data_IF_072053437791
#
_entry.id   IF_072053437791
#
_cell.length_a   1.000
_cell.length_b   1.000
_cell.length_c   1.000
_cell.angle_alpha   90.00
_cell.angle_beta   90.00
_cell.angle_gamma   90.00
#
_symmetry.space_group_name_H-M   'P 1'
#
loop_
_entity.id
_entity.type
_entity.pdbx_description
1 polymer ?
#
# COMPACT_ATOMS: atom_id res chain seq x y z
N UNK A 1 12.44 -42.66 40.89
CA UNK A 1 13.03 -41.08 40.12
C UNK A 1 12.99 -41.01 39.01
N UNK A 2 12.49 -40.27 37.94
CA UNK A 2 13.43 -39.40 37.62
C UNK A 2 13.30 -38.03 37.95
N UNK A 3 14.52 -37.35 37.73
CA UNK A 3 14.79 -35.77 38.31
C UNK A 3 14.62 -34.60 37.43
N UNK A 4 13.41 -33.78 36.96
CA UNK A 4 13.27 -33.17 36.67
C UNK A 4 14.42 -31.53 36.47
N UNK A 5 14.75 -31.23 35.71
CA UNK A 5 15.71 -30.00 35.95
C UNK A 5 15.15 -28.79 36.00
N UNK A 6 16.13 -27.80 35.75
CA UNK A 6 15.37 -26.35 36.12
C UNK A 6 15.33 -25.85 34.62
N UNK A 7 14.29 -25.46 34.33
CA UNK A 7 13.87 -24.46 32.94
C UNK A 7 14.88 -23.31 33.09
N UNK A 8 16.01 -23.52 32.22
CA UNK A 8 16.57 -22.05 31.85
C UNK A 8 15.44 -21.17 31.20
N UNK A 9 15.32 -19.83 31.81
CA UNK A 9 15.00 -18.78 30.94
C UNK A 9 16.21 -18.28 29.53
N UNK A 10 16.13 -18.65 29.01
CA UNK A 10 16.37 -17.71 27.52
C UNK A 10 15.90 -16.85 27.64
N UNK A 11 16.01 -15.81 27.49
CA UNK A 11 15.67 -14.18 27.14
C UNK A 11 16.29 -13.95 25.83
N UNK A 12 15.00 -14.28 24.72
CA UNK A 12 15.28 -13.65 23.16
C UNK A 12 14.66 -12.17 23.10
N UNK A 13 16.27 -11.20 22.76
CA UNK A 13 15.93 -10.31 22.78
C UNK A 13 15.29 -9.76 21.34
N UNK A 14 14.55 -9.24 21.34
CA UNK A 14 13.98 -8.48 19.96
C UNK A 14 14.35 -6.85 19.85
N UNK A 15 15.44 -7.00 18.52
CA UNK A 15 15.84 -5.80 18.76
C UNK A 15 15.27 -5.06 17.56
N UNK A 16 14.34 -3.62 17.86
CA UNK A 16 13.42 -2.97 17.20
C UNK A 16 14.45 -1.85 16.54
N UNK A 17 14.57 -1.91 15.12
CA UNK A 17 15.34 -0.91 14.59
C UNK A 17 14.41 0.06 13.93
N UNK A 18 14.19 1.20 15.05
CA UNK A 18 13.60 2.26 13.94
C UNK A 18 14.63 3.64 13.31
N UNK A 19 13.94 3.41 12.15
CA UNK A 19 15.10 4.88 11.69
C UNK A 19 14.34 5.93 11.61
N UNK A 20 14.85 6.99 12.10
CA UNK A 20 14.14 8.30 12.28
C UNK A 20 14.77 8.98 11.26
N UNK A 21 14.32 9.57 10.50
CA UNK A 21 15.12 11.01 9.82
C UNK A 21 14.31 12.36 9.71
N UNK A 22 15.04 13.40 10.24
CA UNK A 22 15.01 14.37 11.03
C UNK A 22 14.43 15.70 9.65
N UNK A 23 13.44 16.27 9.73
CA UNK A 23 13.06 17.80 9.11
C UNK A 23 13.97 18.65 9.67
N UNK A 24 14.67 19.25 8.85
CA UNK A 24 15.49 20.46 9.30
C UNK A 24 14.48 21.66 8.16
N UNK A 25 13.85 22.84 8.04
CA UNK A 25 13.23 23.67 7.69
C UNK A 25 14.30 25.18 7.67
N UNK A 26 14.52 25.95 6.52
CA UNK A 26 14.91 27.09 6.61
C UNK A 26 14.52 28.34 5.40
N UNK A 27 13.35 29.23 5.57
CA UNK A 27 13.14 30.00 4.59
C UNK A 27 13.41 31.37 4.96
N UNK A 28 12.83 31.86 3.56
CA UNK A 28 13.25 33.42 3.21
C UNK A 28 12.51 33.82 2.38
N UNK A 29 11.52 35.04 2.72
CA UNK A 29 10.96 35.37 1.98
C UNK A 29 10.90 36.40 -0.04
N UNK A 30 9.67 36.58 0.09
CA UNK A 30 9.22 37.09 -1.32
C UNK A 30 10.15 38.04 -2.04
N UNK A 31 10.52 38.51 -3.26
CA UNK A 31 10.87 39.40 -4.51
C UNK A 31 9.68 39.20 -6.04
N UNK A 32 8.41 40.04 -5.87
CA UNK A 32 8.01 40.19 -7.32
C UNK A 32 8.51 40.92 -7.87
N UNK A 33 8.56 40.85 -9.46
CA UNK A 33 7.68 41.39 -9.84
C UNK A 33 7.02 41.25 -11.37
N UNK A 34 5.76 42.25 -11.80
CA UNK A 34 4.80 41.75 -12.82
C UNK A 34 5.50 42.49 -13.75
N UNK A 35 4.86 41.26 -15.04
CA UNK A 35 4.96 41.72 -16.50
C UNK A 35 4.31 41.14 -17.39
N UNK A 36 3.81 41.91 -18.40
CA UNK A 36 2.48 42.05 -18.42
C UNK A 36 1.92 40.83 -19.53
N UNK A 37 0.63 40.67 -19.54
CA UNK A 37 -0.07 39.55 -20.64
C UNK A 37 -0.39 40.29 -22.42
N UNK A 38 -0.61 39.71 -22.91
CA UNK A 38 -0.96 39.44 -23.99
C UNK A 38 -2.07 38.46 -24.22
N UNK A 39 -3.42 38.95 -24.48
CA UNK A 39 -4.31 38.45 -25.02
C UNK A 39 -4.00 37.91 -26.49
N UNK A 40 -4.36 36.27 -26.59
CA UNK A 40 -4.41 35.66 -27.86
C UNK A 40 -5.91 34.89 -28.03
N UNK A 41 -6.48 35.51 -28.98
CA UNK A 41 -7.92 34.63 -28.77
C UNK A 41 -8.13 33.12 -28.86
N UNK A 42 -9.31 32.79 -29.28
CA UNK A 42 -9.26 31.10 -29.28
C UNK A 42 -9.09 30.57 -30.54
N UNK A 43 -8.04 30.03 -29.88
CA UNK A 43 -7.16 28.70 -31.64
C UNK A 43 -8.12 26.87 -31.15
N UNK A 44 -8.43 27.05 -32.57
CA UNK A 44 -9.24 25.83 -32.31
C UNK A 44 -8.89 24.99 -31.61
N UNK A 45 -9.59 24.16 -30.84
CA UNK A 45 -8.90 22.62 -30.32
C UNK A 45 -8.89 21.59 -31.62
N UNK A 46 -7.69 21.49 -32.05
CA UNK A 46 -7.10 20.51 -32.68
C UNK A 46 -7.74 19.14 -32.38
N UNK A 47 -8.71 18.61 -32.61
CA UNK A 47 -9.77 16.96 -32.61
C UNK A 47 -8.29 16.12 -32.16
N UNK A 48 -8.30 15.37 -30.85
CA UNK A 48 -8.09 14.58 -30.87
C UNK A 48 -7.44 13.61 -32.04
N UNK A 49 -6.78 12.56 -32.41
CA UNK A 49 -6.91 11.66 -33.38
C UNK A 49 -7.65 10.34 -33.09
N UNK A 50 -8.18 9.85 -34.09
CA UNK A 50 -9.35 8.69 -33.44
C UNK A 50 -7.83 7.45 -33.95
N UNK A 51 -7.10 6.73 -32.54
CA UNK A 51 -6.08 5.35 -32.76
C UNK A 51 -5.93 5.38 -31.41
N UNK A 52 -5.47 4.09 -31.61
CA UNK A 52 -4.59 3.20 -30.31
C UNK A 52 -4.06 4.33 -29.72
N UNK A 53 -3.97 5.39 -29.04
CA UNK A 53 -2.88 6.65 -28.63
C UNK A 53 -2.08 5.94 -27.37
N UNK A 54 -2.54 5.12 -26.33
CA UNK A 54 -1.71 5.05 -25.35
C UNK A 54 -0.63 4.73 -25.73
N UNK A 55 0.34 4.31 -26.55
CA UNK A 55 1.40 3.69 -26.77
C UNK A 55 1.59 1.99 -26.52
N UNK A 56 2.49 1.51 -27.21
CA UNK A 56 3.01 -0.20 -26.71
C UNK A 56 1.18 -0.90 -27.47
N UNK A 57 1.28 -1.91 -27.06
CA UNK A 57 0.67 -3.27 -27.72
C UNK A 57 -0.48 -3.36 -26.55
N UNK A 58 -1.89 -3.83 -26.99
CA UNK A 58 -2.88 -3.68 -25.92
C UNK A 58 -2.51 -5.13 -24.93
N UNK A 59 -2.18 -6.00 -25.50
CA UNK A 59 -1.28 -7.02 -24.77
C UNK A 59 -0.28 -6.45 -23.39
N UNK A 60 0.46 -5.51 -23.58
CA UNK A 60 1.32 -4.80 -22.89
C UNK A 60 0.65 -4.09 -21.98
N UNK A 61 -0.20 -3.39 -22.23
CA UNK A 61 -1.57 -2.44 -21.58
C UNK A 61 -1.96 -3.42 -20.26
N UNK A 62 -2.65 -4.44 -20.66
CA UNK A 62 -3.37 -5.41 -20.12
C UNK A 62 -2.46 -6.30 -19.47
N UNK A 63 -1.09 -6.39 -19.22
CA UNK A 63 -0.23 -6.56 -18.51
C UNK A 63 0.32 -6.14 -17.75
N UNK A 64 0.50 -4.83 -18.13
CA UNK A 64 1.08 -3.54 -16.80
C UNK A 64 -0.29 -2.82 -15.93
N UNK A 65 -1.46 -2.79 -16.40
CA UNK A 65 -2.41 -3.14 -15.47
C UNK A 65 -2.46 -4.53 -14.34
N UNK A 66 -2.57 -5.23 -15.00
CA UNK A 66 -2.56 -6.72 -13.90
C UNK A 66 -1.58 -6.73 -13.11
N UNK A 67 -0.29 -6.18 -13.71
CA UNK A 67 1.12 -6.18 -12.63
C UNK A 67 0.87 -5.23 -11.54
N UNK A 68 0.44 -3.91 -12.07
CA UNK A 68 0.56 -3.03 -11.13
C UNK A 68 -0.69 -2.70 -9.74
N UNK A 69 -1.96 -3.48 -10.58
CA UNK A 69 -2.84 -3.91 -9.60
C UNK A 69 -2.64 -4.28 -8.53
N UNK A 70 -2.21 -5.66 -8.99
CA UNK A 70 -1.72 -7.03 -8.17
C UNK A 70 -0.47 -6.59 -7.29
N UNK A 71 0.42 -5.51 -7.70
CA UNK A 71 1.64 -4.50 -6.90
C UNK A 71 0.87 -4.52 -5.70
N UNK A 72 0.12 -2.97 -6.06
CA UNK A 72 -0.88 -2.32 -5.08
C UNK A 72 -1.59 -3.21 -4.23
N UNK A 73 -2.18 -4.24 -4.55
CA UNK A 73 -3.05 -5.06 -3.59
C UNK A 73 -2.45 -5.82 -2.76
N UNK A 74 -0.74 -6.29 -2.88
CA UNK A 74 0.10 -7.11 -2.18
C UNK A 74 0.34 -6.12 -1.50
N UNK A 75 0.65 -5.21 -1.56
CA UNK A 75 1.41 -3.84 -0.77
C UNK A 75 0.49 -3.48 0.21
N UNK A 76 -0.90 -3.16 0.24
CA UNK A 76 -1.85 -3.26 0.98
C UNK A 76 -2.18 -4.19 2.30
N UNK A 77 -2.02 -5.61 1.55
CA UNK A 77 -2.15 -6.58 2.59
C UNK A 77 -1.26 -6.70 3.16
N UNK A 78 0.52 -6.39 2.81
CA UNK A 78 1.57 -6.69 3.53
C UNK A 78 1.55 -5.30 4.35
N UNK A 79 0.96 -4.15 4.47
CA UNK A 79 0.94 -3.02 4.96
C UNK A 79 -0.17 -3.48 6.46
N UNK A 80 -1.32 -4.41 6.30
CA UNK A 80 -2.63 -4.61 7.00
C UNK A 80 -1.48 -5.70 7.85
N UNK A 81 -1.31 -6.76 7.29
CA UNK A 81 -0.39 -7.98 7.86
C UNK A 81 0.53 -7.12 8.71
N UNK A 82 1.42 -6.35 8.70
CA UNK A 82 2.27 -5.72 9.62
C UNK A 82 1.36 -5.05 10.63
N UNK A 83 0.54 -4.40 10.32
CA UNK A 83 -0.28 -3.40 11.32
C UNK A 83 -0.75 -4.69 12.68
N UNK A 84 -1.30 -5.93 11.75
CA UNK A 84 -1.83 -6.50 13.37
C UNK A 84 -0.75 -7.49 13.51
N UNK A 85 0.35 -7.74 13.03
CA UNK A 85 1.51 -8.03 13.89
C UNK A 85 1.98 -7.69 15.16
N UNK A 86 2.05 -6.46 14.78
CA UNK A 86 2.25 -5.35 15.74
C UNK A 86 1.19 -5.28 17.31
N UNK A 87 -0.05 -5.21 16.87
CA UNK A 87 -1.30 -5.19 17.32
C UNK A 87 -1.35 -6.98 18.25
N UNK A 88 -1.33 -7.93 17.42
CA UNK A 88 -0.76 -9.06 18.08
C UNK A 88 0.00 -9.51 18.98
N UNK A 89 1.17 -9.06 18.75
CA UNK A 89 2.46 -8.80 19.83
C UNK A 89 2.31 -7.52 20.93
N UNK A 90 1.33 -6.93 20.91
CA UNK A 90 0.89 -6.21 22.47
C UNK A 90 0.39 -6.44 22.87
N UNK A 91 -0.83 -7.39 22.05
CA UNK A 91 -1.87 -8.87 22.86
C UNK A 91 -0.98 -9.58 23.97
N UNK A 92 -0.09 -10.20 22.95
CA UNK A 92 0.98 -11.39 23.49
C UNK A 92 1.57 -10.90 24.80
N UNK A 93 2.57 -9.72 24.82
CA UNK A 93 3.34 -9.23 25.77
C UNK A 93 1.99 -8.89 26.98
N UNK A 94 0.86 -8.86 26.83
CA UNK A 94 -0.25 -8.50 27.85
C UNK A 94 -0.75 -9.47 28.30
N UNK A 95 -0.86 -10.93 27.95
CA UNK A 95 -1.28 -12.10 28.00
C UNK A 95 0.11 -12.60 29.03
N UNK A 96 1.36 -12.46 28.16
CA UNK A 96 2.58 -13.04 29.24
C UNK A 96 2.35 -12.31 30.00
N UNK A 97 2.25 -11.09 30.08
CA UNK A 97 2.40 -10.50 32.08
C UNK A 97 1.01 -11.10 33.04
N UNK A 98 -0.05 -11.45 32.26
CA UNK A 98 -0.83 -12.27 33.21
C UNK A 98 -0.56 -13.59 33.50
N UNK A 99 -0.46 -14.46 32.34
CA UNK A 99 0.11 -15.25 32.36
C UNK A 99 0.88 -15.93 34.10
N UNK A 100 2.00 -14.50 34.15
CA UNK A 100 3.20 -14.78 34.95
C UNK A 100 2.26 -14.14 36.60
N UNK A 101 1.37 -14.07 36.64
CA UNK A 101 0.84 -13.59 38.13
C UNK A 101 -0.39 -14.83 37.95
N UNK A 102 -0.55 -15.01 37.02
CA UNK A 102 -1.63 -16.13 37.90
C UNK A 102 -0.96 -17.74 37.89
N UNK A 103 0.05 -17.87 37.20
CA UNK A 103 1.90 -19.06 37.72
C UNK A 103 1.81 -18.71 38.75
N UNK A 104 2.00 -17.41 39.13
CA UNK A 104 2.59 -17.22 40.69
C UNK A 104 1.58 -17.57 41.91
N UNK A 105 0.24 -17.32 41.16
CA UNK A 105 -1.09 -17.47 42.21
C UNK A 105 -1.23 -19.37 42.66
N UNK A 106 -0.99 -19.83 41.06
CA UNK A 106 -1.27 -20.92 41.40
C UNK A 106 -0.08 -21.92 41.86
N UNK A 107 1.03 -21.67 41.69
CA UNK A 107 2.26 -22.03 42.51
C UNK A 107 1.91 -21.92 44.15
N UNK A 108 1.73 -20.64 44.71
CA UNK A 108 1.14 -20.29 45.83
C UNK A 108 0.10 -21.51 46.58
N UNK A 109 -1.35 -21.69 45.58
CA UNK A 109 -2.22 -22.98 46.20
C UNK A 109 -1.58 -24.21 45.96
N UNK A 110 -0.43 -24.66 45.25
CA UNK A 110 0.23 -26.03 44.88
C UNK A 110 1.19 -25.49 46.41
N UNK A 111 1.55 -24.77 46.50
CA UNK A 111 2.77 -24.95 47.75
C UNK A 111 1.74 -25.01 49.36
N UNK A 112 0.73 -24.15 49.46
CA UNK A 112 -0.19 -24.53 50.57
C UNK A 112 -0.44 -25.78 50.23
N UNK A 113 -1.43 -26.27 49.48
CA UNK A 113 -1.79 -28.05 48.89
C UNK A 113 -0.69 -29.08 49.82
N UNK A 114 1.02 -28.97 49.46
CA UNK A 114 2.07 -29.56 49.16
C UNK A 114 2.09 -29.84 51.03
N UNK A 115 1.87 -28.47 51.52
CA UNK A 115 2.80 -28.39 53.30
C UNK A 115 1.66 -29.01 54.64
N UNK A 116 -0.14 -28.46 53.64
CA UNK A 116 -0.46 -29.45 54.64
C UNK A 116 -1.38 -30.73 54.42
N UNK A 117 -0.73 -30.89 52.97
CA UNK A 117 -1.37 -32.36 52.35
C UNK A 117 -3.24 -33.34 53.12
N UNK A 118 -3.57 -33.75 52.04
CA UNK A 118 -4.31 -34.79 51.97
C UNK A 118 -5.24 -35.01 53.89
N UNK A 119 -4.00 -35.52 54.06
CA UNK A 119 -4.41 -36.02 55.86
C UNK A 119 -4.74 -34.70 56.80
N UNK A 120 -3.88 -33.38 56.45
CA UNK A 120 -4.33 -32.16 57.20
C UNK A 120 -6.06 -31.64 57.33
N UNK A 121 -5.88 -31.67 56.00
CA UNK A 121 -7.84 -31.09 55.40
C UNK A 121 -8.49 -32.03 56.29
N UNK A 122 -8.96 -33.28 56.11
CA UNK A 122 -9.76 -34.30 57.10
C UNK A 122 -9.39 -34.26 58.43
N UNK A 123 -8.25 -33.98 59.07
CA UNK A 123 -8.02 -33.60 60.45
C UNK A 123 -8.74 -32.45 61.23
N UNK A 124 -8.78 -31.34 59.86
CA UNK A 124 -9.37 -29.76 60.07
C UNK A 124 -10.96 -30.51 60.32
N UNK A 125 -11.84 -31.15 59.28
CA UNK A 125 -13.22 -31.36 59.34
C UNK A 125 -13.32 -32.28 61.01
N UNK A 126 -12.56 -33.10 61.10
CA UNK A 126 -12.59 -34.34 62.43
C UNK A 126 -12.58 -33.87 63.98
N UNK A 127 -11.74 -32.54 63.74
CA UNK A 127 -11.35 -31.85 64.64
C UNK A 127 -12.62 -30.85 65.69
N UNK A 128 -13.74 -31.02 65.31
CA UNK A 128 -15.17 -30.30 65.39
C UNK A 128 -15.09 -30.53 66.52
N UNK A 129 -15.94 -29.69 67.23
CA UNK A 129 -16.50 -29.50 68.76
C UNK A 129 -17.89 -30.12 68.72
N UNK A 130 -18.70 -29.87 67.54
CA UNK A 130 -20.31 -30.25 67.48
C UNK A 130 -20.25 -30.58 65.73
N UNK A 131 -21.55 -30.80 65.21
CA UNK A 131 -22.02 -30.96 63.98
C UNK A 131 -21.83 -29.53 63.52
N UNK A 132 -22.81 -28.60 64.08
CA UNK A 132 -22.57 -27.18 62.99
C UNK A 132 -21.39 -26.58 62.34
N UNK A 133 -20.30 -27.01 63.98
CA UNK A 133 -18.93 -26.75 63.38
C UNK A 133 -18.58 -27.20 62.68
N UNK A 134 -18.66 -28.48 62.37
CA UNK A 134 -17.77 -29.52 61.29
C UNK A 134 -18.66 -28.86 59.67
N UNK A 135 -20.08 -28.61 59.75
CA UNK A 135 -21.06 -28.23 58.71
C UNK A 135 -20.24 -27.08 58.05
N UNK A 136 -20.21 -25.85 58.79
CA UNK A 136 -19.62 -24.41 59.00
C UNK A 136 -18.04 -24.56 58.65
N UNK A 137 -17.16 -25.59 58.97
CA UNK A 137 -15.80 -25.92 57.91
C UNK A 137 -15.97 -26.18 56.75
N UNK A 138 -16.44 -27.21 56.26
CA UNK A 138 -16.58 -28.14 55.38
C UNK A 138 -17.45 -27.11 53.78
N UNK A 139 -17.89 -25.67 54.84
CA UNK A 139 -18.69 -25.56 53.56
C UNK A 139 -17.50 -24.04 53.25
N UNK A 140 -16.53 -23.58 54.37
CA UNK A 140 -15.65 -22.97 54.07
C UNK A 140 -14.44 -23.52 53.32
N UNK A 141 -14.30 -25.14 53.70
CA UNK A 141 -13.34 -25.68 52.36
C UNK A 141 -14.00 -25.71 50.80
N UNK A 142 -15.34 -26.13 50.56
CA UNK A 142 -15.58 -25.61 49.35
C UNK A 142 -15.54 -24.96 48.78
N UNK A 143 -15.52 -23.70 49.31
CA UNK A 143 -15.51 -22.23 49.31
C UNK A 143 -13.79 -22.38 48.52
N UNK A 144 -13.38 -22.19 49.38
CA UNK A 144 -11.65 -22.57 48.98
C UNK A 144 -11.46 -23.15 47.91
N UNK A 145 -12.03 -24.60 48.00
CA UNK A 145 -11.98 -25.27 46.57
C UNK A 145 -12.64 -24.86 45.38
N UNK A 146 -13.75 -24.31 44.99
CA UNK A 146 -14.10 -23.46 44.21
C UNK A 146 -13.50 -22.54 44.42
N UNK A 147 -12.24 -21.73 44.87
CA UNK A 147 -11.78 -20.56 44.63
C UNK A 147 -10.15 -20.92 43.95
N UNK A 148 -9.76 -21.98 44.32
CA UNK A 148 -8.75 -22.74 43.34
C UNK A 148 -9.06 -23.55 42.17
N UNK A 149 -10.27 -24.05 42.42
CA UNK A 149 -10.20 -24.22 40.49
C UNK A 149 -10.69 -23.41 40.03
N UNK A 150 -11.13 -21.89 40.08
CA UNK A 150 -11.45 -20.71 39.05
C UNK A 150 -9.89 -20.63 39.28
N UNK A 151 -8.95 -20.49 39.89
CA UNK A 151 -7.58 -19.86 39.69
C UNK A 151 -6.86 -20.91 38.70
N UNK A 152 -6.92 -22.01 38.58
CA UNK A 152 -6.48 -23.21 37.43
C UNK A 152 -6.90 -22.70 36.05
N UNK A 153 -8.56 -22.61 36.24
CA UNK A 153 -9.13 -22.22 35.12
C UNK A 153 -8.68 -21.10 34.62
N UNK A 154 -8.55 -20.32 34.99
CA UNK A 154 -8.27 -18.85 34.44
C UNK A 154 -6.73 -18.93 34.04
N UNK A 155 -5.53 -19.85 34.60
CA UNK A 155 -4.86 -19.85 34.22
C UNK A 155 -4.92 -20.77 33.01
N UNK A 156 -5.07 -21.84 32.92
CA UNK A 156 -5.12 -22.47 31.50
C UNK A 156 -5.68 -21.73 30.17
N UNK A 157 -7.23 -20.86 30.48
CA UNK A 157 -7.55 -20.05 29.67
C UNK A 157 -6.61 -19.02 29.02
N UNK A 158 -5.78 -18.55 30.27
CA UNK A 158 -4.66 -17.41 29.32
C UNK A 158 -3.48 -18.12 29.02
N UNK A 159 -2.86 -19.23 29.45
CA UNK A 159 -2.51 -20.17 27.95
C UNK A 159 -3.04 -20.19 26.60
N UNK A 160 -4.29 -20.83 27.03
CA UNK A 160 -4.91 -20.95 25.61
C UNK A 160 -4.68 -19.89 24.80
N UNK A 161 -5.17 -18.39 25.17
CA UNK A 161 -5.52 -17.10 24.82
C UNK A 161 -3.75 -17.01 24.06
N UNK A 162 -2.59 -17.09 25.24
CA UNK A 162 -1.29 -16.86 24.51
C UNK A 162 -1.15 -17.89 23.35
N UNK A 163 -0.94 -19.02 23.29
CA UNK A 163 -0.87 -19.98 22.19
C UNK A 163 -1.58 -19.33 21.36
N UNK A 164 -3.03 -19.20 20.87
CA UNK A 164 -4.15 -19.03 19.88
C UNK A 164 -3.03 -17.37 19.44
N UNK A 165 -3.09 -16.45 19.95
CA UNK A 165 -2.29 -15.40 19.87
C UNK A 165 -0.71 -15.61 19.02
N UNK A 166 0.15 -16.37 19.64
CA UNK A 166 1.41 -16.49 19.10
C UNK A 166 0.91 -17.10 17.63
N UNK A 167 -0.50 -18.25 17.06
CA UNK A 167 -0.67 -18.94 16.31
C UNK A 167 -1.04 -18.07 15.03
N UNK A 168 -1.62 -17.09 15.85
CA UNK A 168 -2.11 -15.72 14.56
C UNK A 168 -0.93 -15.23 14.35
N UNK A 169 0.20 -14.50 15.02
CA UNK A 169 1.24 -14.24 14.64
C UNK A 169 2.10 -14.79 13.91
N UNK A 170 2.36 -15.77 13.84
CA UNK A 170 2.85 -16.60 12.77
C UNK A 170 2.12 -16.69 11.54
N UNK A 171 0.72 -16.92 11.42
CA UNK A 171 0.08 -16.76 10.47
C UNK A 171 0.50 -15.52 9.48
N UNK A 172 0.29 -14.35 10.34
CA UNK A 172 0.49 -12.97 9.94
C UNK A 172 2.63 -12.79 9.41
N UNK A 173 2.90 -13.93 9.84
CA UNK A 173 4.30 -13.39 9.53
C UNK A 173 4.78 -14.17 8.09
N UNK A 174 3.69 -15.41 7.87
CA UNK A 174 3.66 -16.26 6.61
C UNK A 174 2.96 -15.29 5.90
N UNK A 175 1.75 -14.52 5.94
CA UNK A 175 1.26 -14.06 5.26
C UNK A 175 2.38 -12.27 4.66
N UNK A 176 3.00 -11.85 5.14
CA UNK A 176 3.79 -11.00 5.29
C UNK A 176 4.97 -11.73 4.04
N UNK A 177 5.68 -12.83 4.25
CA UNK A 177 6.67 -13.26 3.11
C UNK A 177 5.55 -13.60 2.18
N UNK A 178 5.08 -14.31 1.80
CA UNK A 178 3.55 -14.23 0.55
C UNK A 178 3.24 -13.21 0.22
N UNK A 179 2.95 -12.18 0.73
CA UNK A 179 2.77 -10.37 -0.12
C UNK A 179 4.15 -10.13 -0.55
N UNK A 180 5.42 -10.05 0.06
CA UNK A 180 6.74 -9.56 -0.51
C UNK A 180 7.10 -10.43 -1.61
N UNK A 181 7.00 -11.52 -1.71
CA UNK A 181 7.08 -12.69 -2.78
C UNK A 181 6.02 -12.18 -4.45
N UNK A 182 4.61 -12.09 -3.85
CA UNK A 182 3.51 -11.70 -4.71
C UNK A 182 3.99 -10.06 -5.28
N UNK A 183 4.28 -9.67 -4.45
CA UNK A 183 5.09 -8.08 -5.09
C UNK A 183 6.32 -7.98 -5.95
N UNK A 184 7.39 -9.28 -5.61
CA UNK A 184 8.70 -9.46 -6.11
C UNK A 184 7.94 -9.88 -7.80
N UNK A 185 6.96 -10.81 -7.86
CA UNK A 185 6.71 -11.38 -9.40
C UNK A 185 5.45 -10.89 -10.30
N UNK A 186 5.02 -9.40 -9.37
CA UNK A 186 4.37 -8.56 -10.14
C UNK A 186 4.98 -7.42 -10.64
N UNK A 187 6.64 -7.13 -10.05
CA UNK A 187 7.54 -6.52 -10.45
C UNK A 187 8.44 -6.81 -11.77
N UNK A 188 8.52 -8.40 -11.35
CA UNK A 188 8.96 -9.06 -12.26
C UNK A 188 8.19 -9.10 -13.74
N UNK A 189 6.99 -9.07 -13.52
CA UNK A 189 5.82 -9.51 -14.77
C UNK A 189 5.91 -8.20 -15.47
N UNK A 190 5.43 -6.89 -14.73
CA UNK A 190 5.74 -5.35 -15.44
C UNK A 190 7.56 -5.62 -16.31
N UNK A 191 8.30 -5.85 -15.52
CA UNK A 191 9.80 -5.74 -16.35
C UNK A 191 10.17 -6.39 -17.72
N UNK A 192 9.42 -7.65 -17.26
CA UNK A 192 9.55 -8.89 -18.74
C UNK A 192 8.42 -8.20 -19.45
N UNK A 193 7.63 -7.98 -19.31
CA UNK A 193 6.36 -7.16 -20.43
C UNK A 193 7.00 -5.75 -21.20
N UNK A 194 7.31 -5.18 -20.77
CA UNK A 194 8.81 -4.16 -21.35
C UNK A 194 9.56 -4.68 -21.92
N UNK A 195 10.72 -5.29 -21.44
CA UNK A 195 11.48 -6.14 -22.18
C UNK A 195 10.95 -6.40 -23.55
N UNK A 196 9.97 -7.40 -23.59
CA UNK A 196 9.29 -7.66 -24.94
C UNK A 196 9.13 -6.85 -25.81
N UNK A 197 8.10 -6.19 -25.26
CA UNK A 197 7.80 -5.03 -26.09
C UNK A 197 8.71 -3.92 -26.34
N UNK A 198 9.48 -3.62 -25.83
CA UNK A 198 10.98 -3.01 -26.38
C UNK A 198 11.44 -3.56 -27.55
N UNK A 199 11.92 -5.24 -27.15
CA UNK A 199 12.49 -5.73 -28.56
C UNK A 199 11.46 -5.76 -29.58
N UNK A 200 10.13 -6.19 -29.75
CA UNK A 200 9.14 -6.26 -30.63
C UNK A 200 9.06 -5.16 -30.93
N UNK A 201 9.37 -3.94 -30.28
CA UNK A 201 9.18 -2.18 -31.19
C UNK A 201 10.82 -2.19 -31.66
N UNK A 202 11.94 -2.34 -31.13
CA UNK A 202 13.24 -2.44 -31.90
C UNK A 202 13.35 -3.41 -33.37
N UNK A 203 12.49 -4.53 -33.44
CA UNK A 203 12.19 -5.50 -34.63
C UNK A 203 11.64 -4.91 -35.24
N UNK A 204 10.31 -4.01 -35.04
CA UNK A 204 9.63 -3.47 -36.36
C UNK A 204 10.45 -2.02 -36.68
N UNK A 205 10.99 -1.54 -35.51
CA UNK A 205 11.69 -0.51 -36.15
C UNK A 205 12.98 -0.93 -37.20
N UNK A 206 13.38 -1.54 -37.17
CA UNK A 206 14.20 -2.22 -37.72
C UNK A 206 13.81 -2.78 -39.17
N UNK A 207 12.68 -3.49 -39.19
CA UNK A 207 12.16 -3.58 -40.75
C UNK A 207 11.45 -2.05 -41.17
N UNK A 208 11.30 -0.93 -40.58
CA UNK A 208 11.01 0.10 -40.79
C UNK A 208 12.00 0.82 -41.56
N UNK A 209 13.46 0.86 -41.15
CA UNK A 209 14.81 1.61 -42.27
C UNK A 209 15.89 1.50 -42.03
N UNK A 210 16.41 1.54 -43.26
CA UNK A 210 18.16 2.52 -42.72
C UNK A 210 17.91 3.87 -42.29
N UNK A 211 18.40 3.29 -41.43
CA UNK A 211 19.42 4.77 -40.87
C UNK A 211 18.02 5.61 -39.94
N UNK A 212 18.88 6.56 -38.67
CA UNK A 212 20.00 6.18 -37.66
C UNK A 212 19.30 6.51 -36.31
N UNK A 213 20.09 6.02 -35.62
CA UNK A 213 20.78 6.88 -34.05
C UNK A 213 20.06 7.17 -33.31
N UNK A 214 19.60 6.40 -31.90
CA UNK A 214 19.76 6.74 -30.60
C UNK A 214 19.98 7.68 -30.19
N UNK A 215 19.39 8.38 -29.55
CA UNK A 215 19.04 9.68 -28.35
C UNK A 215 19.34 8.63 -27.07
N UNK A 216 20.32 9.06 -25.82
CA UNK A 216 20.42 8.76 -25.15
C UNK A 216 19.06 9.49 -23.87
N UNK A 217 19.12 8.44 -22.27
CA UNK A 217 17.91 8.81 -21.70
C UNK A 217 18.76 9.82 -20.74
N UNK A 218 18.14 11.31 -20.53
CA UNK A 218 18.27 11.77 -19.42
C UNK A 218 17.05 11.65 -18.58
N UNK A 219 17.49 11.52 -16.95
CA UNK A 219 16.86 10.89 -16.31
C UNK A 219 15.82 12.35 -15.99
N UNK A 220 14.22 12.19 -15.92
CA UNK A 220 12.97 13.02 -16.02
C UNK A 220 13.22 13.11 -14.46
N UNK A 221 13.85 14.55 -13.92
CA UNK A 221 13.74 14.71 -12.58
C UNK A 221 12.73 15.82 -12.20
N UNK A 222 11.52 16.21 -11.92
CA UNK A 222 10.62 16.86 -11.78
C UNK A 222 11.10 17.66 -10.01
N UNK A 223 10.85 18.58 -9.67
CA UNK A 223 10.63 19.30 -8.47
C UNK A 223 9.39 19.48 -7.80
N UNK A 224 8.47 18.98 -7.92
CA UNK A 224 7.09 19.18 -7.50
C UNK A 224 6.85 18.40 -6.16
N UNK A 225 6.24 19.46 -4.93
CA UNK A 225 6.32 19.18 -3.76
C UNK A 225 5.21 18.68 -2.96
N UNK A 226 4.29 19.13 -4.17
CA UNK A 226 2.36 19.27 -3.40
C UNK A 226 2.13 17.76 -3.28
N UNK A 227 1.25 18.04 -2.00
CA UNK A 227 0.69 16.33 -1.76
C UNK A 227 -1.12 16.80 -1.91
N UNK A 228 -1.40 15.63 -3.10
CA UNK A 228 -2.47 16.01 -3.21
C UNK A 228 -3.56 15.36 -2.08
N UNK A 229 -4.61 15.41 -1.58
CA UNK A 229 -5.71 15.07 -0.77
C UNK A 229 -5.56 13.11 -1.19
N UNK A 230 -5.62 12.31 -0.14
CA UNK A 230 -6.04 10.62 -0.36
C UNK A 230 -7.07 10.41 -0.72
N UNK A 231 -7.30 9.89 -1.81
CA UNK A 231 -8.60 8.94 -2.54
C UNK A 231 -9.10 8.24 -1.34
N UNK A 232 -10.58 8.16 -1.12
CA UNK A 232 -10.99 7.32 -0.22
C UNK A 232 -10.75 5.49 0.12
N UNK A 233 -10.81 5.20 0.67
CA UNK A 233 -9.96 3.72 0.84
C UNK A 233 -11.26 3.00 1.38
N UNK A 234 -11.13 1.40 1.75
CA UNK A 234 -12.02 0.72 2.22
C UNK A 234 -11.41 0.68 4.29
N UNK A 235 -12.05 0.18 5.04
CA UNK A 235 -12.09 0.29 6.76
C UNK A 235 -10.48 -0.79 6.67
N UNK A 236 -10.04 -1.59 5.34
CA UNK A 236 -9.30 -2.68 5.62
C UNK A 236 -7.69 -1.83 5.21
N UNK A 237 -7.71 -0.85 4.33
CA UNK A 237 -6.80 -0.04 3.57
C UNK A 237 -7.15 -0.12 1.96
N UNK A 238 -7.64 -1.04 1.61
CA UNK A 238 -7.75 -1.92 0.24
C UNK A 238 -8.74 -0.59 -0.71
N UNK A 239 -8.04 -0.41 -2.16
CA UNK A 239 -9.27 0.74 -2.87
C UNK A 239 -10.21 -0.28 -3.23
N UNK A 240 -11.54 0.62 -3.43
CA UNK A 240 -12.67 0.09 -3.65
C UNK A 240 -12.51 0.27 -5.18
N UNK A 241 -13.08 -0.99 -6.15
CA UNK A 241 -13.52 -1.47 -7.11
C UNK A 241 -14.48 -0.26 -7.23
N UNK A 242 -14.01 0.46 -8.82
CA UNK A 242 -15.01 1.71 -9.13
C UNK A 242 -15.09 1.46 -10.88
N UNK A 243 -16.42 1.80 -11.24
CA UNK A 243 -16.42 1.48 -12.45
C UNK A 243 -16.79 3.30 -13.31
N UNK A 244 -16.28 3.28 -14.55
CA UNK A 244 -16.70 4.52 -15.29
C UNK A 244 -18.23 4.72 -15.03
N UNK A 245 -18.56 5.88 -14.20
CA UNK A 245 -20.20 6.08 -13.56
C UNK A 245 -19.93 7.69 -13.32
N UNK A 246 -18.91 8.37 -13.26
CA UNK A 246 -19.63 10.23 -13.66
C UNK A 246 -19.03 10.78 -14.69
N UNK A 247 -20.02 11.24 -15.04
CA UNK A 247 -19.40 12.34 -16.76
C UNK A 247 -18.06 12.84 -16.94
N UNK A 248 -17.25 12.42 -17.46
CA UNK A 248 -16.25 13.09 -17.79
C UNK A 248 -15.98 14.54 -17.75
N UNK A 249 -15.47 15.50 -16.66
CA UNK A 249 -15.56 17.00 -17.13
C UNK A 249 -14.51 17.44 -17.98
N UNK A 250 -14.00 16.79 -19.09
CA UNK A 250 -12.76 17.29 -19.63
C UNK A 250 -13.75 17.63 -21.04
N UNK A 251 -13.41 18.04 -21.96
CA UNK A 251 -13.79 17.94 -23.26
C UNK A 251 -13.97 16.81 -24.33
N UNK A 252 -13.31 15.42 -23.56
CA UNK A 252 -13.94 14.28 -23.69
C UNK A 252 -15.18 14.19 -23.04
N UNK A 253 -16.00 13.14 -24.51
CA UNK A 253 -17.34 12.65 -23.91
C UNK A 253 -17.09 11.03 -23.32
N UNK A 254 -18.11 10.81 -22.15
CA UNK A 254 -17.88 9.53 -21.65
C UNK A 254 -17.92 9.78 -20.15
N UNK A 255 -17.64 8.42 -19.75
CA UNK A 255 -17.25 8.67 -18.15
C UNK A 255 -16.02 8.38 -17.41
N UNK A 256 -15.88 8.80 -16.12
CA UNK A 256 -14.63 8.44 -15.42
C UNK A 256 -14.86 7.48 -14.25
N UNK A 257 -13.71 7.07 -13.42
CA UNK A 257 -14.27 6.76 -12.34
C UNK A 257 -14.08 7.58 -11.02
N UNK A 258 -14.78 7.82 -9.66
CA UNK A 258 -14.94 8.18 -9.08
C UNK A 258 -13.19 8.91 -9.02
N UNK A 259 -12.33 7.83 -8.65
CA UNK A 259 -11.00 8.32 -8.39
C UNK A 259 -10.24 8.73 -9.69
N UNK A 260 -10.34 8.68 -10.74
CA UNK A 260 -9.93 9.57 -12.25
C UNK A 260 -10.33 11.01 -12.06
N UNK A 261 -11.52 11.31 -11.45
CA UNK A 261 -11.97 12.54 -11.33
C UNK A 261 -11.66 13.07 -10.07
N UNK A 262 -11.46 12.44 -8.94
CA UNK A 262 -10.33 12.94 -8.15
C UNK A 262 -8.45 13.43 -8.25
N UNK A 263 -8.32 12.42 -8.83
CA UNK A 263 -6.80 12.85 -9.59
C UNK A 263 -6.71 13.66 -10.15
N UNK A 264 -7.74 14.36 -11.04
CA UNK A 264 -8.13 15.04 -11.97
C UNK A 264 -7.99 16.51 -10.95
N UNK A 265 -9.02 16.79 -9.87
CA UNK A 265 -9.39 18.01 -8.88
C UNK A 265 -8.17 18.09 -8.34
N UNK A 266 -7.33 17.12 -7.75
CA UNK A 266 -5.98 17.28 -7.21
C UNK A 266 -4.87 17.77 -7.76
N UNK A 267 -4.69 17.44 -9.14
CA UNK A 267 -3.74 17.84 -10.24
C UNK A 267 -3.70 19.22 -10.51
N UNK A 268 -5.54 19.62 -11.12
CA UNK A 268 -5.96 20.64 -11.04
C UNK A 268 -5.33 21.66 -9.75
N UNK A 269 -5.51 21.78 -8.11
CA UNK A 269 -5.57 22.08 -7.25
C UNK A 269 -4.04 22.70 -6.71
N UNK A 270 -3.15 21.49 -7.51
CA UNK A 270 -1.72 21.62 -7.59
C UNK A 270 -1.10 22.65 -8.12
N UNK A 271 -2.05 23.20 -9.01
CA UNK A 271 -1.62 24.40 -10.21
C UNK A 271 -1.24 23.50 -11.86
N UNK A 272 -1.63 22.45 -11.49
CA UNK A 272 -1.45 21.69 -13.41
C UNK A 272 -2.61 21.78 -14.16
N UNK A 273 -2.92 23.11 -14.61
CA UNK A 273 -4.48 23.66 -15.16
C UNK A 273 -4.39 23.49 -16.69
N UNK A 274 -3.74 22.84 -17.53
CA UNK A 274 -3.06 23.24 -18.92
C UNK A 274 -4.91 21.73 -19.42
N UNK A 275 -4.68 21.24 -21.25
CA UNK A 275 -5.58 21.08 -21.40
C UNK A 275 -5.65 19.33 -20.90
N UNK A 276 -6.55 18.82 -20.28
CA UNK A 276 -6.70 17.58 -19.98
C UNK A 276 -7.47 17.00 -20.73
N UNK A 277 -7.46 15.34 -21.33
CA UNK A 277 -8.77 14.36 -21.80
C UNK A 277 -8.61 13.22 -21.05
N UNK A 278 -9.62 12.85 -20.95
CA UNK A 278 -9.62 11.59 -19.87
C UNK A 278 -10.18 10.44 -20.64
N UNK A 279 -11.70 10.10 -20.92
CA UNK A 279 -12.00 9.32 -21.38
C UNK A 279 -12.05 8.90 -22.99
N UNK A 280 -11.67 7.90 -23.28
CA UNK A 280 -12.47 7.62 -24.97
C UNK A 280 -13.10 6.48 -25.09
N UNK A 281 -13.98 6.31 -25.68
CA UNK A 281 -14.66 5.05 -25.60
C UNK A 281 -14.34 3.60 -26.31
N UNK A 282 -12.80 4.10 -27.58
CA UNK A 282 -12.54 3.35 -28.22
C UNK A 282 -11.07 3.20 -27.97
N UNK A 283 -10.15 2.02 -28.22
CA UNK A 283 -8.75 1.81 -28.13
C UNK A 283 -8.98 0.49 -27.24
N UNK A 284 -7.96 -0.03 -26.60
CA UNK A 284 -7.20 -0.82 -25.48
C UNK A 284 -6.95 0.07 -24.45
N UNK A 285 -6.99 -0.43 -22.89
CA UNK A 285 -5.61 0.13 -21.76
C UNK A 285 -7.13 0.82 -20.98
N UNK A 286 -6.39 1.62 -20.62
CA UNK A 286 -7.43 2.68 -19.23
C UNK A 286 -8.18 3.45 -19.44
N UNK A 287 -7.85 4.37 -21.02
CA UNK A 287 -8.95 5.44 -21.29
C UNK A 287 -10.39 5.08 -21.34
N UNK A 288 -11.07 3.75 -21.85
CA UNK A 288 -12.10 3.45 -21.81
C UNK A 288 -12.67 2.99 -20.64
N UNK A 289 -11.68 2.36 -19.47
CA UNK A 289 -12.18 2.29 -18.61
C UNK A 289 -12.65 3.35 -17.74
N UNK A 290 -12.31 4.52 -18.14
CA UNK A 290 -12.43 5.71 -17.08
C UNK A 290 -11.39 5.75 -16.34
N UNK A 291 -10.46 5.62 -16.67
CA UNK A 291 -9.58 5.31 -15.73
C UNK A 291 -7.90 5.91 -15.87
N UNK A 292 -8.12 6.71 -17.05
CA UNK A 292 -6.85 7.34 -17.18
C UNK A 292 -6.85 9.02 -17.67
N UNK A 293 -6.52 9.60 -17.86
CA UNK A 293 -6.46 11.29 -18.25
C UNK A 293 -5.08 11.37 -19.06
N UNK A 294 -4.47 12.02 -19.91
CA UNK A 294 -3.56 12.62 -20.61
C UNK A 294 -3.79 14.14 -20.40
N UNK A 295 -3.08 14.76 -19.55
CA UNK A 295 -2.39 15.93 -19.02
C UNK A 295 -1.73 16.46 -20.49
N UNK A 296 -2.08 17.59 -21.25
CA UNK A 296 -1.05 18.17 -22.39
C UNK A 296 0.01 19.09 -21.31
N UNK A 297 1.23 18.87 -22.30
CA UNK A 297 2.08 19.21 -21.50
C UNK A 297 2.45 21.07 -21.85
N UNK A 298 2.10 21.17 -23.41
CA UNK A 298 1.98 22.57 -23.91
C UNK A 298 0.28 22.99 -23.07
N UNK A 299 0.45 24.37 -23.64
CA UNK A 299 -0.83 25.40 -22.99
C UNK A 299 -1.98 25.41 -23.94
N UNK A 300 -1.45 24.75 -25.54
CA UNK A 300 -2.55 24.91 -26.49
C UNK A 300 -3.42 23.52 -26.83
N UNK A 301 -2.85 22.63 -25.77
CA UNK A 301 -3.43 21.30 -25.89
C UNK A 301 -2.33 20.19 -26.18
N UNK A 302 -3.15 18.91 -26.62
CA UNK A 302 -1.49 17.94 -27.69
C UNK A 302 -1.03 18.76 -28.83
N UNK A 303 0.05 19.34 -28.48
CA UNK A 303 0.93 19.78 -29.60
C UNK A 303 2.14 18.79 -29.69
N UNK A 304 3.22 19.64 -30.05
CA UNK A 304 4.54 18.86 -30.80
C UNK A 304 5.39 18.54 -29.68
N UNK A 305 6.69 17.29 -30.28
CA UNK A 305 7.01 16.94 -28.62
C UNK A 305 7.46 18.83 -27.55
N UNK A 306 7.15 18.16 -26.08
CA UNK A 306 7.24 19.37 -25.16
C UNK A 306 8.62 19.60 -24.90
N UNK A 307 9.00 20.92 -25.26
CA UNK A 307 10.60 21.68 -24.90
C UNK A 307 9.98 22.67 -23.92
N UNK A 308 11.35 22.70 -23.82
CA UNK A 308 11.52 24.21 -22.82
C UNK A 308 10.53 23.96 -21.69
N UNK A 309 9.69 25.34 -21.51
CA UNK A 309 8.68 25.15 -20.26
C UNK A 309 7.73 24.74 -20.49
N UNK A 310 7.53 23.67 -21.31
CA UNK A 310 6.46 22.69 -21.32
C UNK A 310 6.89 21.15 -21.01
N UNK A 311 8.06 21.03 -21.63
CA UNK A 311 8.83 19.79 -20.86
C UNK A 311 8.89 19.98 -19.58
N UNK A 312 9.30 21.10 -18.82
CA UNK A 312 9.41 21.65 -17.46
C UNK A 312 8.10 21.20 -16.71
N UNK A 313 7.08 21.69 -17.64
CA UNK A 313 5.68 21.94 -16.68
C UNK A 313 5.37 19.94 -16.81
N UNK A 314 5.69 19.56 -17.72
CA UNK A 314 5.68 17.65 -17.80
C UNK A 314 5.74 17.34 -16.92
N UNK A 315 7.44 17.42 -16.64
CA UNK A 315 8.65 16.41 -15.86
C UNK A 315 8.11 16.94 -14.02
N UNK A 316 7.14 18.06 -13.67
CA UNK A 316 6.95 18.77 -12.43
C UNK A 316 5.57 17.71 -12.44
N UNK A 317 4.35 17.27 -13.48
CA UNK A 317 3.36 16.94 -13.48
C UNK A 317 3.55 15.11 -13.19
N UNK A 318 4.31 14.86 -13.97
CA UNK A 318 4.74 13.41 -13.77
C UNK A 318 5.43 13.62 -12.18
N UNK A 319 6.43 14.29 -11.94
CA UNK A 319 6.46 13.85 -10.15
C UNK A 319 5.34 14.80 -9.21
N UNK A 320 5.15 15.06 -9.47
CA UNK A 320 3.12 15.37 -8.71
C UNK A 320 3.01 13.79 -8.50
N UNK A 321 2.30 13.17 -9.79
CA UNK A 321 1.43 11.91 -9.69
C UNK A 321 2.59 10.78 -9.44
N UNK A 322 3.49 10.66 -9.32
CA UNK A 322 5.20 9.66 -8.32
C UNK A 322 4.93 9.98 -6.95
N UNK A 323 4.70 11.46 -6.55
CA UNK A 323 4.77 11.67 -5.18
C UNK A 323 3.88 11.28 -4.55
N UNK A 324 2.51 11.51 -5.24
CA UNK A 324 1.28 11.02 -4.54
C UNK A 324 0.65 9.66 -5.12
N UNK A 325 1.37 8.82 -5.75
CA UNK A 325 1.14 7.57 -6.39
C UNK A 325 0.19 6.52 -5.13
N UNK A 326 0.67 6.79 -4.11
CA UNK A 326 -0.31 5.91 -2.48
C UNK A 326 -1.63 6.61 -2.78
N UNK A 327 -1.47 7.87 -2.60
CA UNK A 327 -2.77 8.95 -2.52
C UNK A 327 -3.37 8.76 -3.33
N UNK A 328 -3.35 8.50 -4.26
CA UNK A 328 -4.07 8.91 -5.80
C UNK A 328 -4.45 7.26 -6.32
N UNK A 329 -3.99 6.40 -6.11
CA UNK A 329 -3.53 4.87 -6.03
C UNK A 329 -3.24 4.49 -7.88
N UNK A 330 -2.26 5.60 -8.42
CA UNK A 330 -1.24 5.64 -9.19
C UNK A 330 -1.28 4.36 -9.85
N UNK A 331 -1.23 3.26 -10.85
CA UNK A 331 -1.38 2.41 -11.61
C UNK A 331 0.40 2.08 -12.44
N UNK A 332 0.55 3.52 -12.86
CA UNK A 332 1.25 4.24 -13.76
C UNK A 332 1.25 5.10 -14.30
N UNK A 333 2.51 5.81 -14.70
CA UNK A 333 2.27 7.10 -15.32
C UNK A 333 3.20 7.70 -16.48
N UNK A 334 3.27 7.54 -17.92
CA UNK A 334 3.73 7.71 -18.68
C UNK A 334 3.73 9.12 -19.29
N UNK A 335 5.59 9.26 -18.88
CA UNK A 335 6.12 10.60 -20.03
C UNK A 335 7.34 10.52 -20.54
N UNK A 336 7.40 11.23 -21.65
CA UNK A 336 8.68 11.53 -22.57
C UNK A 336 9.35 10.09 -22.90
N UNK A 337 8.85 9.20 -23.35
CA UNK A 337 9.04 8.06 -23.94
C UNK A 337 9.36 7.02 -22.53
N UNK A 338 8.40 7.29 -21.33
CA UNK A 338 8.92 6.53 -20.03
C UNK A 338 7.50 6.13 -19.59
N UNK A 339 7.93 4.98 -18.91
CA UNK A 339 6.67 4.51 -17.94
C UNK A 339 7.08 4.44 -16.51
N UNK A 340 6.56 5.08 -15.92
CA UNK A 340 7.16 4.89 -13.95
C UNK A 340 5.80 4.14 -13.84
N UNK A 341 6.40 3.09 -12.71
CA UNK A 341 5.39 1.93 -12.07
C UNK A 341 5.81 1.76 -10.40
N UNK A 342 4.91 1.81 -9.89
CA UNK A 342 5.04 1.84 -8.37
C UNK A 342 6.28 0.93 -7.98
N UNK A 343 6.09 -0.39 -8.84
CA UNK A 343 6.84 -1.51 -8.57
C UNK A 343 8.62 -1.57 -8.51
N UNK A 344 8.83 -0.67 -9.77
CA UNK A 344 10.04 -0.59 -10.74
C UNK A 344 10.98 0.55 -10.55
N UNK A 345 10.04 1.65 -11.00
CA UNK A 345 10.00 3.27 -11.31
C UNK A 345 10.03 3.47 -12.67
N UNK A 346 10.74 4.35 -12.93
CA UNK A 346 11.23 4.90 -14.65
C UNK A 346 12.01 3.90 -15.48
N UNK A 347 10.71 3.53 -16.53
CA UNK A 347 11.10 2.21 -17.63
C UNK A 347 11.04 3.11 -18.84
N UNK A 348 11.78 2.54 -20.04
CA UNK A 348 11.54 2.58 -21.57
C UNK A 348 10.03 2.55 -21.66
N UNK A 349 9.17 3.48 -22.61
CA UNK A 349 8.18 2.96 -23.15
C UNK A 349 8.29 3.87 -24.16
N UNK A 350 8.50 3.81 -25.15
CA UNK A 350 8.28 4.43 -26.62
C UNK A 350 7.06 3.64 -27.34
N UNK A 351 6.53 4.18 -27.92
CA UNK A 351 5.27 3.59 -28.92
C UNK A 351 6.15 3.92 -30.26
N UNK A 352 5.32 2.45 -30.80
CA UNK A 352 5.75 2.11 -31.83
C UNK A 352 4.97 3.45 -33.37
N UNK A 353 4.65 4.66 -32.94
CA UNK A 353 4.14 5.37 -33.91
C UNK A 353 5.15 6.69 -34.27
N UNK A 354 5.99 6.82 -33.45
CA UNK A 354 6.96 7.72 -33.53
C UNK A 354 6.28 9.15 -33.58
N UNK A 355 4.95 9.57 -33.48
CA UNK A 355 4.27 10.78 -33.10
C UNK A 355 4.80 11.21 -31.36
N UNK A 356 4.29 12.36 -31.28
CA UNK A 356 4.52 13.03 -29.91
C UNK A 356 3.78 12.47 -28.95
N UNK A 357 2.36 12.27 -29.36
CA UNK A 357 1.17 11.41 -28.64
C UNK A 357 1.26 10.39 -28.15
N UNK A 358 1.77 9.30 -29.29
CA UNK A 358 2.14 8.05 -28.87
C UNK A 358 3.20 7.36 -28.17
N UNK A 359 4.45 8.62 -28.26
CA UNK A 359 5.75 8.96 -27.45
C UNK A 359 5.49 9.68 -25.99
N UNK A 360 4.69 9.89 -25.96
CA UNK A 360 4.39 10.54 -24.52
C UNK A 360 5.16 11.90 -24.78
N UNK A 361 5.76 12.38 -25.17
CA UNK A 361 6.25 13.49 -25.58
C UNK A 361 5.76 14.93 -25.57
N UNK A 362 4.40 14.75 -25.81
CA UNK A 362 3.29 16.20 -25.89
C UNK A 362 2.28 16.54 -24.66
N UNK A 363 2.30 15.23 -23.84
CA UNK A 363 1.59 14.65 -22.34
C UNK A 363 1.82 14.04 -21.45
N UNK A 364 1.48 14.09 -19.95
CA UNK A 364 2.11 13.32 -18.93
C UNK A 364 0.61 12.67 -19.30
N UNK A 365 0.70 10.58 -19.46
CA UNK A 365 -0.59 10.16 -18.77
C UNK A 365 -0.49 9.49 -17.93
N UNK A 366 -1.37 9.79 -17.05
CA UNK A 366 -2.02 9.05 -16.10
C UNK A 366 -2.73 8.09 -15.94
N UNK A 367 -2.39 6.92 -15.38
CA UNK A 367 -3.49 5.56 -15.09
C UNK A 367 -3.54 5.09 -13.54
N UNK A 368 -4.43 5.09 -13.19
CA UNK A 368 -5.25 5.14 -11.84
C UNK A 368 -6.22 3.82 -11.62
N UNK A 369 -5.51 2.79 -10.08
CA UNK A 369 -6.47 1.63 -9.75
C UNK A 369 -7.81 1.33 -10.12
#
# INVERSE_FOLDING_TARGET
MPVVGPVRRTAARVAALMVTTLALGTGVGPVTPALAAPAVGPLAAAKAPNGDDEGGTEKLREQLDAASKGWIDARTALARSTKRQKDLATQLKTIEGELGVRDAKVGEIAGVAYRTGRLGTAAVLLNSGSPDAFMERAATLDQVAANEDRALRGLLDTRDRANRTKVALDGEIVEQRKQVLVMAKRKQQAEEALEVAAAEAKREAAAARRSSSSGGGDGTGGTSSANADPAPRNSDGSWPPESCSIDDPTPASGCITPRTLHALEQAKAAGFTRYVSCHRPSGSGEHPKGRACDFAAEKGGFGGDATGGDKTYGDNLAAYFIRNADRLAVLYVIWYRQIWLPSSGWKSYSGAGGDPSSDHTNHVHLSVY
#
